data_IF_741693014771
#
_entry.id   IF_741693014771
#
_cell.length_a   1.000
_cell.length_b   1.000
_cell.length_c   1.000
_cell.angle_alpha   90.00
_cell.angle_beta   90.00
_cell.angle_gamma   90.00
#
_symmetry.space_group_name_H-M   'P 1'
#
loop_
_entity.id
_entity.type
_entity.pdbx_description
1 polymer ?
#
# COMPACT_ATOMS: atom_id res chain seq x y z
N UNK A 1 -18.86 24.67 18.52
CA UNK A 1 -18.72 23.71 17.23
C UNK A 1 -17.36 23.14 17.04
N UNK A 2 -16.17 22.52 17.69
CA UNK A 2 -15.40 22.49 17.72
C UNK A 2 -14.85 21.00 17.99
N UNK A 3 -15.59 20.25 17.95
CA UNK A 3 -15.40 18.61 17.94
C UNK A 3 -15.17 18.16 17.02
N UNK A 4 -16.09 18.55 15.35
CA UNK A 4 -15.63 18.41 14.06
C UNK A 4 -14.65 18.15 13.94
N UNK A 5 -13.64 19.19 13.51
CA UNK A 5 -12.59 19.57 12.96
C UNK A 5 -11.48 18.74 13.52
N UNK A 6 -11.55 18.29 14.54
CA UNK A 6 -10.59 17.69 15.28
C UNK A 6 -10.23 15.99 14.75
N UNK A 7 -11.86 15.46 14.53
CA UNK A 7 -11.86 13.83 14.23
C UNK A 7 -11.72 14.18 12.59
N UNK A 8 -11.96 15.15 12.00
CA UNK A 8 -11.37 15.15 10.74
C UNK A 8 -9.51 15.08 10.51
N UNK A 9 -9.23 16.00 10.94
CA UNK A 9 -7.52 15.89 11.23
C UNK A 9 -7.16 14.87 11.62
N UNK A 10 -7.62 14.37 12.73
CA UNK A 10 -7.08 13.15 12.82
C UNK A 10 -7.18 11.74 12.11
N UNK A 11 -8.78 11.54 11.60
CA UNK A 11 -8.32 11.01 10.30
C UNK A 11 -7.70 10.68 8.97
N UNK A 12 -7.59 12.52 8.39
CA UNK A 12 -6.78 12.66 7.74
C UNK A 12 -5.21 12.69 8.05
N UNK A 13 -4.85 12.29 9.09
CA UNK A 13 -3.42 12.02 9.80
C UNK A 13 -3.24 10.57 9.60
N UNK A 14 -4.60 9.91 9.89
CA UNK A 14 -3.80 8.66 10.12
C UNK A 14 -4.15 7.77 8.73
N UNK A 15 -4.72 8.28 7.77
CA UNK A 15 -4.86 7.85 6.64
C UNK A 15 -3.46 8.24 6.14
N UNK A 16 -2.60 9.60 6.03
CA UNK A 16 -1.65 9.65 5.24
C UNK A 16 -0.81 9.29 6.22
N UNK A 17 -0.65 8.47 7.07
CA UNK A 17 0.23 7.53 7.92
C UNK A 17 -0.04 6.14 6.98
N UNK A 18 -0.95 6.08 7.06
CA UNK A 18 -0.95 4.50 6.39
C UNK A 18 -0.65 4.59 4.59
N UNK A 19 -1.08 5.75 3.88
CA UNK A 19 -0.59 6.01 2.69
C UNK A 19 0.99 5.63 2.42
N UNK A 20 1.58 6.40 3.68
CA UNK A 20 3.16 6.68 3.47
C UNK A 20 3.72 5.29 4.02
N UNK A 21 3.08 4.43 4.65
CA UNK A 21 3.32 2.87 4.79
C UNK A 21 3.43 2.01 4.00
N UNK A 22 2.20 1.76 3.30
CA UNK A 22 1.79 1.19 1.71
C UNK A 22 2.67 1.81 0.78
N UNK A 23 3.33 3.21 0.63
CA UNK A 23 4.63 3.74 -0.37
C UNK A 23 5.71 2.91 0.63
N UNK A 24 5.66 2.89 1.77
CA UNK A 24 7.02 2.37 1.87
C UNK A 24 7.46 0.77 1.97
N UNK A 25 6.44 -0.36 1.95
CA UNK A 25 6.00 -1.41 1.55
C UNK A 25 6.48 -1.81 0.22
N UNK A 26 5.31 -1.14 -0.45
CA UNK A 26 5.46 -0.64 -1.88
C UNK A 26 6.65 -0.91 -2.95
N UNK A 27 7.17 0.27 -2.33
CA UNK A 27 9.08 0.54 -2.65
C UNK A 27 10.04 -0.37 -2.02
N UNK A 28 9.41 -1.27 -0.93
CA UNK A 28 10.72 -3.07 -0.36
C UNK A 28 10.25 -3.97 -1.41
N UNK A 29 8.99 -4.16 -1.45
CA UNK A 29 8.26 -5.10 -2.32
C UNK A 29 9.24 -5.02 -3.44
N UNK A 30 9.35 -3.80 -4.28
CA UNK A 30 9.78 -3.77 -5.89
C UNK A 30 11.58 -3.80 -5.82
N UNK A 31 11.67 -3.52 -4.49
CA UNK A 31 13.57 -3.46 -4.34
C UNK A 31 13.97 -5.05 -4.07
N UNK A 32 13.12 -5.79 -3.38
CA UNK A 32 13.48 -7.28 -3.50
C UNK A 32 13.12 -7.98 -4.67
N UNK A 33 11.76 -7.47 -5.68
CA UNK A 33 12.05 -8.30 -6.54
C UNK A 33 13.12 -7.90 -7.46
N UNK A 34 13.65 -6.73 -7.60
CA UNK A 34 14.70 -6.55 -8.61
C UNK A 34 15.74 -7.28 -8.27
N UNK A 35 16.50 -7.05 -6.95
CA UNK A 35 17.22 -7.97 -6.25
C UNK A 35 17.35 -9.45 -6.63
N UNK A 36 16.33 -9.85 -6.55
CA UNK A 36 15.60 -11.65 -6.80
C UNK A 36 16.11 -12.00 -8.23
N UNK A 37 15.77 -10.57 -9.21
CA UNK A 37 15.51 -10.50 -10.47
C UNK A 37 17.67 -10.37 -10.94
N UNK A 38 17.85 -9.68 -10.23
CA UNK A 38 19.20 -9.77 -10.51
C UNK A 38 20.18 -10.78 -9.80
N UNK A 39 19.64 -11.57 -8.71
CA UNK A 39 20.76 -12.62 -8.06
C UNK A 39 19.95 -14.13 -9.52
N UNK A 40 18.87 -14.17 -9.97
CA UNK A 40 18.16 -14.84 -10.98
C UNK A 40 19.34 -15.12 -12.17
N UNK A 41 19.51 -13.67 -12.65
CA UNK A 41 20.53 -13.48 -13.32
C UNK A 41 21.81 -14.06 -14.03
N UNK A 42 22.51 -13.95 -12.67
CA UNK A 42 24.04 -14.35 -12.24
C UNK A 42 23.76 -16.24 -12.01
N UNK A 43 22.79 -16.99 -11.80
CA UNK A 43 22.47 -18.49 -12.47
C UNK A 43 21.09 -18.74 -11.91
N UNK A 44 20.63 -19.88 -12.54
CA UNK A 44 19.33 -20.50 -12.62
C UNK A 44 19.35 -21.51 -11.95
N UNK A 45 19.02 -21.03 -9.93
CA UNK A 45 18.29 -21.92 -8.93
C UNK A 45 17.42 -21.99 -8.53
N UNK A 46 16.16 -23.22 -8.74
CA UNK A 46 15.42 -23.35 -8.23
C UNK A 46 14.64 -22.45 -6.75
N UNK A 47 16.07 -21.92 -5.73
CA UNK A 47 15.36 -21.26 -5.08
C UNK A 47 15.11 -19.73 -5.53
N UNK A 48 15.91 -19.49 -6.48
CA UNK A 48 15.68 -17.87 -6.96
C UNK A 48 14.31 -17.89 -7.19
N UNK A 49 14.15 -18.82 -8.32
CA UNK A 49 12.69 -18.91 -8.67
C UNK A 49 11.26 -18.79 -7.40
N UNK A 50 11.90 -19.72 -6.86
CA UNK A 50 10.73 -19.69 -5.58
C UNK A 50 10.67 -18.05 -4.86
N UNK A 51 12.09 -17.27 -4.40
CA UNK A 51 12.37 -16.31 -3.99
C UNK A 51 11.51 -14.74 -5.26
N UNK A 52 11.43 -15.13 -6.22
CA UNK A 52 11.11 -14.34 -7.21
C UNK A 52 9.34 -14.27 -7.49
N UNK A 53 9.03 -15.69 -6.78
CA UNK A 53 7.52 -15.58 -6.93
C UNK A 53 6.66 -15.37 -5.93
N UNK A 54 7.92 -15.48 -4.50
CA UNK A 54 7.23 -14.55 -3.23
C UNK A 54 7.42 -13.53 -3.32
N UNK A 55 8.34 -12.98 -3.79
CA UNK A 55 8.80 -11.31 -3.80
C UNK A 55 7.40 -10.44 -5.12
N UNK A 56 6.92 -11.33 -6.13
CA UNK A 56 5.89 -10.94 -6.67
C UNK A 56 4.71 -10.68 -6.11
N UNK A 57 4.58 -12.12 -5.69
CA UNK A 57 2.83 -12.33 -4.30
C UNK A 57 3.23 -11.11 -3.23
N UNK A 58 4.54 -10.57 -3.12
CA UNK A 58 4.83 -9.40 -1.77
C UNK A 58 3.86 -8.25 -2.63
N UNK A 59 4.67 -7.95 -3.63
CA UNK A 59 4.34 -6.92 -4.48
C UNK A 59 2.61 -6.00 -4.79
N UNK A 60 2.15 -7.81 -5.19
CA UNK A 60 0.93 -7.90 -5.60
C UNK A 60 -0.03 -7.40 -4.79
N UNK A 61 0.43 -7.96 -3.38
CA UNK A 61 -0.70 -7.82 -2.35
C UNK A 61 -0.39 -6.05 -1.68
N UNK A 62 0.61 -5.99 -1.73
CA UNK A 62 0.60 -4.71 -1.55
C UNK A 62 -0.10 -3.39 -2.15
N UNK A 63 -0.02 -3.81 -4.19
CA UNK A 63 -0.29 -2.92 -4.83
C UNK A 63 -2.27 -3.04 -4.67
N UNK A 64 -2.53 -4.12 -4.32
CA UNK A 64 -3.93 -4.37 -4.01
C UNK A 64 -4.28 -3.35 -2.61
N UNK A 65 -3.99 -3.83 -1.75
CA UNK A 65 -4.01 -3.01 -0.12
C UNK A 65 -3.65 -0.93 -0.39
N UNK A 66 -2.93 -0.79 -1.08
CA UNK A 66 -3.19 0.69 -1.72
C UNK A 66 -4.15 1.45 -2.60
N UNK A 67 -4.75 0.42 -3.47
CA UNK A 67 -6.24 -0.10 -4.45
C UNK A 67 -7.02 0.34 -3.63
N UNK A 68 -7.37 -0.55 -2.14
CA UNK A 68 -8.17 -0.35 -1.00
C UNK A 68 -8.17 1.18 -0.17
N UNK A 69 -6.86 1.05 0.17
CA UNK A 69 -6.94 2.46 0.77
C UNK A 69 -7.34 3.57 0.19
N UNK A 70 -7.35 4.15 -1.37
CA UNK A 70 -8.07 5.29 -2.45
C UNK A 70 -9.53 4.32 -1.85
N UNK A 71 -9.96 2.93 -2.77
CA UNK A 71 -11.42 2.96 -2.04
C UNK A 71 -12.21 3.39 -1.01
N UNK A 72 -11.09 3.24 -0.08
CA UNK A 72 -11.60 3.60 1.51
C UNK A 72 -11.59 5.22 1.50
N UNK A 73 -10.46 6.11 1.02
CA UNK A 73 -10.81 7.75 1.20
C UNK A 73 -12.26 8.18 0.40
N UNK A 74 -12.00 7.60 -0.83
CA UNK A 74 -13.54 8.16 -1.52
C UNK A 74 -14.71 7.39 -0.97
N UNK A 75 -15.02 6.37 -0.22
CA UNK A 75 -16.15 5.98 0.20
C UNK A 75 -16.09 7.03 1.81
N UNK A 76 -15.61 7.26 1.88
CA UNK A 76 -15.49 8.30 3.57
C UNK A 76 -15.52 9.45 2.77
N UNK A 77 -14.94 9.89 2.02
CA UNK A 77 -15.38 11.19 1.61
C UNK A 77 -16.61 11.77 0.79
N UNK A 78 -17.64 10.58 0.04
CA UNK A 78 -19.06 10.75 -0.36
C UNK A 78 -19.91 10.82 0.73
N UNK A 79 -19.88 9.68 1.68
CA UNK A 79 -20.20 9.43 2.94
C UNK A 79 -20.42 10.66 3.75
N UNK A 80 -19.37 11.70 3.71
CA UNK A 80 -19.55 13.04 4.73
C UNK A 80 -20.37 13.81 3.51
N UNK A 81 -19.97 14.02 2.48
CA UNK A 81 -20.57 14.89 1.38
C UNK A 81 -22.17 14.48 1.73
N UNK A 82 -22.58 13.29 1.64
CA UNK A 82 -23.73 12.90 1.61
C UNK A 82 -24.70 12.76 3.15
N UNK A 83 -23.99 12.98 4.08
CA UNK A 83 -24.49 13.30 5.97
C UNK A 83 -24.56 15.07 5.51
N UNK A 84 -23.59 15.49 4.66
CA UNK A 84 -24.04 17.29 5.23
C UNK A 84 -25.35 17.44 4.12
N UNK A 85 -25.88 17.23 3.25
CA UNK A 85 -26.82 16.94 2.48
C UNK A 85 -28.12 16.76 3.00
#
# INVERSE_FOLDING_TARGET
MTGSTQCESLMMSSLSALQRRLDSQFNRAQNQLDDATQNASEGYSQEDSFAFFEASMGLSNASWAASQELTVKHGLAKAIINEIN
#
